data_IF_362625288655
#
_entry.id   IF_362625288655
#
_cell.length_a   1.000
_cell.length_b   1.000
_cell.length_c   1.000
_cell.angle_alpha   90.00
_cell.angle_beta   90.00
_cell.angle_gamma   90.00
#
_symmetry.space_group_name_H-M   'P 1'
#
loop_
_entity.id
_entity.type
_entity.pdbx_description
1 polymer ?
#
# COMPACT_ATOMS: atom_id res chain seq x y z
N UNK A 1 11.80 44.24 -65.65
CA UNK A 1 11.14 43.66 -64.16
C UNK A 1 9.98 44.28 -64.43
N UNK A 2 8.46 43.92 -64.19
CA UNK A 2 7.59 44.02 -64.88
C UNK A 2 6.23 44.05 -63.29
N UNK A 3 5.64 44.88 -63.49
CA UNK A 3 4.58 45.00 -61.81
C UNK A 3 4.15 43.77 -61.82
N UNK A 4 3.92 42.52 -62.40
CA UNK A 4 3.23 41.51 -62.46
C UNK A 4 3.97 40.65 -61.44
N UNK A 5 5.75 40.60 -61.53
CA UNK A 5 6.56 40.01 -60.56
C UNK A 5 6.56 39.98 -59.53
N UNK A 6 6.60 41.15 -59.09
CA UNK A 6 6.48 41.86 -57.50
C UNK A 6 5.30 41.58 -56.97
N UNK A 7 4.12 41.38 -57.43
CA UNK A 7 3.09 40.79 -57.10
C UNK A 7 2.92 38.85 -56.78
N UNK A 8 3.21 38.40 -57.73
CA UNK A 8 3.72 36.78 -57.76
C UNK A 8 4.45 36.59 -56.17
N UNK A 9 5.66 37.24 -56.19
CA UNK A 9 6.53 37.19 -55.41
C UNK A 9 6.37 37.35 -53.92
N UNK A 10 5.38 38.89 -54.05
CA UNK A 10 4.67 39.00 -52.27
C UNK A 10 3.18 38.15 -51.58
N UNK A 11 2.62 37.33 -52.82
CA UNK A 11 1.75 36.05 -52.99
C UNK A 11 2.31 35.13 -52.14
N UNK A 12 4.03 34.56 -52.90
CA UNK A 12 4.64 33.60 -52.76
C UNK A 12 5.12 33.59 -50.88
N UNK A 13 5.62 34.88 -50.90
CA UNK A 13 6.26 35.10 -49.73
C UNK A 13 5.06 35.14 -48.10
N UNK A 14 3.94 35.49 -48.26
CA UNK A 14 2.94 35.41 -47.92
C UNK A 14 2.48 33.49 -47.52
N UNK A 15 2.46 33.21 -48.43
CA UNK A 15 2.00 32.03 -48.43
C UNK A 15 3.29 31.06 -47.75
N UNK A 16 4.33 31.29 -48.23
CA UNK A 16 5.54 30.39 -47.25
C UNK A 16 5.54 30.84 -45.56
N UNK A 17 5.20 31.93 -45.59
CA UNK A 17 4.97 32.40 -43.65
C UNK A 17 4.01 31.38 -43.32
N UNK A 18 2.49 31.91 -43.87
CA UNK A 18 1.75 31.06 -43.36
C UNK A 18 1.72 29.38 -43.46
N UNK A 19 2.77 28.77 -44.41
CA UNK A 19 2.72 27.47 -44.58
C UNK A 19 3.95 26.97 -43.05
N UNK A 20 4.57 28.06 -42.84
CA UNK A 20 5.61 27.42 -42.00
C UNK A 20 5.49 27.43 -40.41
N UNK A 21 4.58 28.65 -40.52
CA UNK A 21 3.20 28.86 -38.89
C UNK A 21 2.42 27.78 -39.11
N UNK A 22 1.88 27.62 -39.80
CA UNK A 22 0.73 26.90 -39.64
C UNK A 22 0.76 25.39 -38.88
N UNK A 23 1.92 24.58 -38.94
CA UNK A 23 2.16 23.79 -37.75
C UNK A 23 2.70 23.68 -36.27
N UNK A 24 3.26 24.73 -36.00
CA UNK A 24 3.21 25.43 -34.49
C UNK A 24 1.92 26.21 -34.03
N UNK A 25 1.30 26.99 -35.17
CA UNK A 25 0.32 27.48 -34.35
C UNK A 25 -0.77 26.43 -34.10
N UNK A 26 -1.25 25.61 -34.92
CA UNK A 26 -2.12 24.46 -34.75
C UNK A 26 -1.61 23.65 -33.48
N UNK A 27 -0.43 23.12 -33.35
CA UNK A 27 0.14 22.46 -32.05
C UNK A 27 -0.57 23.01 -30.85
N UNK A 28 0.51 24.52 -30.73
CA UNK A 28 -0.25 25.35 -29.92
C UNK A 28 -1.97 25.46 -29.86
N UNK A 29 -2.50 25.63 -30.62
CA UNK A 29 -3.99 25.48 -30.56
C UNK A 29 -4.59 24.17 -30.08
N UNK A 30 -4.24 23.16 -30.49
CA UNK A 30 -4.52 21.91 -30.16
C UNK A 30 -3.89 21.48 -29.00
N UNK A 31 -2.96 21.78 -28.10
CA UNK A 31 -2.56 21.80 -26.81
C UNK A 31 -3.69 22.91 -26.08
N UNK A 32 -3.59 24.10 -26.40
CA UNK A 32 -4.74 24.93 -25.47
C UNK A 32 -6.12 24.36 -25.25
N UNK A 33 -6.46 23.90 -26.51
CA UNK A 33 -7.64 22.99 -26.54
C UNK A 33 -8.09 22.34 -25.58
N UNK A 34 -7.41 20.97 -25.60
CA UNK A 34 -6.98 19.71 -25.20
C UNK A 34 -6.45 19.57 -23.61
N UNK A 35 -5.59 20.52 -23.49
CA UNK A 35 -5.15 20.94 -21.70
C UNK A 35 -6.78 20.72 -20.31
N UNK A 36 -7.86 21.17 -21.02
CA UNK A 36 -8.69 21.76 -20.17
C UNK A 36 -9.36 20.28 -19.82
N UNK A 37 -9.60 19.16 -21.09
CA UNK A 37 -10.64 18.08 -20.74
C UNK A 37 -9.40 17.14 -20.28
N UNK A 38 -8.37 17.31 -21.03
CA UNK A 38 -7.45 15.89 -20.22
C UNK A 38 -7.16 16.75 -18.53
N UNK A 39 -7.05 17.97 -18.38
CA UNK A 39 -7.24 18.14 -16.73
C UNK A 39 -8.17 17.55 -16.24
N UNK A 40 -9.21 17.85 -16.61
CA UNK A 40 -10.45 17.58 -15.70
C UNK A 40 -10.93 15.90 -15.80
N UNK A 41 -10.01 15.19 -16.53
CA UNK A 41 -10.13 13.50 -16.16
C UNK A 41 -9.03 13.38 -15.55
N UNK A 42 -7.69 14.03 -15.20
CA UNK A 42 -7.33 13.37 -14.29
C UNK A 42 -8.13 13.48 -13.31
N UNK A 43 -8.72 13.67 -12.26
CA UNK A 43 -9.60 13.72 -10.79
C UNK A 43 -10.01 12.24 -10.76
N UNK A 44 -10.75 12.20 -12.35
CA UNK A 44 -11.27 10.33 -12.49
C UNK A 44 -10.53 9.42 -12.05
N UNK A 45 -9.65 9.41 -12.75
CA UNK A 45 -8.36 8.44 -12.69
C UNK A 45 -7.62 8.07 -11.04
N UNK A 46 -7.46 9.62 -10.74
CA UNK A 46 -7.03 9.22 -9.08
C UNK A 46 -8.39 8.30 -8.03
N UNK A 47 -9.67 8.82 -8.84
CA UNK A 47 -10.49 8.23 -8.18
C UNK A 47 -10.94 6.85 -8.39
N UNK A 48 -10.98 6.61 -9.45
CA UNK A 48 -10.50 5.23 -9.61
C UNK A 48 -9.67 4.53 -9.23
N UNK A 49 -8.11 4.92 -9.45
CA UNK A 49 -7.33 4.46 -8.27
C UNK A 49 -6.99 4.02 -7.16
N UNK A 50 -7.92 5.10 -6.20
CA UNK A 50 -8.48 4.77 -5.30
C UNK A 50 -9.09 3.44 -4.85
N UNK A 51 -10.48 3.34 -5.21
CA UNK A 51 -11.17 2.55 -5.20
C UNK A 51 -10.40 1.10 -5.92
N UNK A 52 -9.82 1.01 -6.78
CA UNK A 52 -9.31 -0.23 -6.72
C UNK A 52 -8.06 -0.38 -5.66
N UNK A 53 -7.25 0.44 -5.42
CA UNK A 53 -6.58 -0.14 -3.63
C UNK A 53 -7.39 -0.68 -2.83
N UNK A 54 -8.79 0.10 -2.34
CA UNK A 54 -9.33 -0.03 -1.27
C UNK A 54 -9.66 -1.17 -1.31
N UNK A 55 -10.58 -1.60 -2.65
CA UNK A 55 -11.23 -3.17 -3.04
C UNK A 55 -10.32 -3.88 -3.04
N UNK A 56 -8.62 -3.81 -3.24
CA UNK A 56 -7.31 -4.91 -3.58
C UNK A 56 -7.56 -5.15 -1.78
N UNK A 57 -7.00 -4.14 -1.20
CA UNK A 57 -6.76 -4.37 0.21
C UNK A 57 -7.99 -4.98 1.06
N UNK A 58 -8.63 -5.12 0.76
CA UNK A 58 -9.96 -5.44 1.68
C UNK A 58 -10.17 -6.50 0.78
N UNK A 59 -9.80 -6.74 -0.21
CA UNK A 59 -10.28 -8.63 -1.11
C UNK A 59 -9.16 -9.42 -0.27
N UNK A 60 -7.85 -8.76 -0.20
CA UNK A 60 -6.53 -9.65 0.32
C UNK A 60 -6.88 -9.90 1.60
N UNK A 61 -7.30 -8.80 2.17
CA UNK A 61 -7.65 -9.19 3.69
C UNK A 61 -8.92 -9.90 4.37
N UNK A 62 -9.63 -10.09 3.44
CA UNK A 62 -11.13 -10.79 3.43
C UNK A 62 -10.38 -12.56 3.37
N UNK A 63 -10.01 -12.99 2.05
CA UNK A 63 -9.30 -13.91 1.92
C UNK A 63 -8.29 -14.78 3.18
N UNK A 64 -7.15 -13.36 3.59
CA UNK A 64 -6.31 -13.69 4.92
C UNK A 64 -7.59 -14.06 5.99
N UNK A 65 -8.06 -13.62 6.43
CA UNK A 65 -8.89 -14.00 7.36
C UNK A 65 -10.02 -15.17 7.34
N UNK A 66 -10.19 -15.40 6.17
CA UNK A 66 -10.55 -16.63 5.72
C UNK A 66 -9.90 -17.99 6.03
N UNK A 67 -8.39 -17.81 5.69
CA UNK A 67 -7.60 -18.67 5.78
C UNK A 67 -7.04 -19.23 6.91
N UNK A 68 -7.02 -17.55 8.31
CA UNK A 68 -6.15 -17.60 9.41
C UNK A 68 -7.31 -18.46 10.29
N UNK A 69 -8.46 -17.76 9.79
CA UNK A 69 -10.28 -18.65 10.52
C UNK A 69 -9.98 -20.56 10.32
N UNK A 70 -9.79 -20.79 9.24
CA UNK A 70 -9.34 -21.91 9.24
C UNK A 70 -8.22 -22.87 9.53
N UNK A 71 -6.88 -22.13 10.01
CA UNK A 71 -6.00 -22.62 10.53
C UNK A 71 -5.76 -22.91 11.71
N UNK A 72 -7.50 -22.26 12.95
CA UNK A 72 -7.46 -22.25 13.88
C UNK A 72 -6.10 -21.47 14.95
N UNK A 73 -6.18 -19.78 14.21
CA UNK A 73 -5.58 -19.05 15.54
C UNK A 73 -6.45 -19.02 16.52
N UNK A 74 -7.02 -19.83 17.38
CA UNK A 74 -8.41 -20.17 18.18
C UNK A 74 -7.60 -19.83 19.64
N UNK A 75 -6.69 -19.71 20.22
CA UNK A 75 -6.14 -19.19 21.64
C UNK A 75 -5.91 -18.37 22.25
N UNK A 76 -5.87 -17.08 21.19
CA UNK A 76 -4.93 -16.21 21.46
C UNK A 76 -6.29 -15.18 21.50
N UNK A 77 -7.29 -15.09 22.55
CA UNK A 77 -7.95 -14.31 23.21
C UNK A 77 -7.02 -12.47 23.37
N UNK A 78 -7.49 -11.75 22.14
CA UNK A 78 -7.61 -10.09 22.29
C UNK A 78 -7.86 -9.68 23.59
N UNK A 79 -9.26 -10.39 24.29
CA UNK A 79 -9.62 -9.67 25.85
C UNK A 79 -8.38 -10.24 26.75
N UNK A 80 -7.56 -10.39 27.04
CA UNK A 80 -6.82 -10.19 27.77
C UNK A 80 -6.67 -8.81 28.13
N UNK A 81 -6.29 -8.15 29.42
CA UNK A 81 -6.90 -6.81 29.82
C UNK A 81 -5.68 -5.76 29.57
N UNK A 82 -4.46 -5.94 29.58
CA UNK A 82 -3.61 -5.28 28.64
C UNK A 82 -3.60 -5.28 27.26
N UNK A 83 -3.73 -6.39 26.40
CA UNK A 83 -4.35 -5.98 24.83
C UNK A 83 -5.01 -5.65 24.35
N UNK A 84 -6.64 -5.61 25.38
CA UNK A 84 -7.53 -4.77 25.05
C UNK A 84 -7.74 -3.43 24.91
N UNK A 85 -6.77 -2.87 26.17
CA UNK A 85 -6.22 -1.69 25.82
C UNK A 85 -5.51 -0.96 24.40
N UNK A 86 -4.81 -1.72 24.52
CA UNK A 86 -4.11 -1.60 23.25
C UNK A 86 -4.90 -1.84 21.49
N UNK A 87 -5.50 -2.84 21.55
CA UNK A 87 -6.66 -2.77 20.93
C UNK A 87 -7.96 -1.85 20.61
N UNK A 88 -8.58 -1.32 21.71
CA UNK A 88 -9.10 -0.15 21.54
C UNK A 88 -8.34 0.97 20.68
N UNK A 89 -7.03 1.30 21.44
CA UNK A 89 -6.89 2.28 20.82
C UNK A 89 -5.76 2.05 19.53
N UNK A 90 -5.50 1.25 18.97
CA UNK A 90 -5.28 1.32 17.44
C UNK A 90 -6.72 1.28 17.07
N UNK A 91 -7.72 0.71 16.92
CA UNK A 91 -8.99 1.00 16.48
C UNK A 91 -9.34 2.17 16.47
N UNK A 92 -9.68 3.02 17.62
CA UNK A 92 -9.64 4.46 17.39
C UNK A 92 -8.33 5.08 16.75
N UNK A 93 -7.75 4.56 16.52
CA UNK A 93 -6.43 5.48 15.34
C UNK A 93 -6.65 4.91 14.07
N UNK A 94 -7.79 3.47 13.55
CA UNK A 94 -7.85 3.28 12.77
C UNK A 94 -8.87 3.78 12.02
N UNK A 95 -9.79 4.90 13.31
CA UNK A 95 -10.91 5.47 12.31
C UNK A 95 -10.51 7.09 12.14
N UNK A 96 -9.35 7.26 12.13
CA UNK A 96 -8.71 8.71 11.78
C UNK A 96 -7.65 8.41 10.75
N UNK A 97 -6.69 7.83 11.43
CA UNK A 97 -5.42 7.29 10.85
C UNK A 97 -5.43 5.85 10.14
N UNK A 98 -6.13 5.38 9.29
CA UNK A 98 -5.87 4.10 8.75
C UNK A 98 -4.70 3.03 8.82
N UNK A 99 -3.77 3.58 7.95
CA UNK A 99 -2.26 3.56 7.74
C UNK A 99 -0.97 4.06 8.69
N UNK A 100 -1.55 4.72 9.68
CA UNK A 100 -0.61 4.09 11.19
C UNK A 100 -1.13 3.02 11.86
N UNK A 101 -2.48 3.17 12.05
CA UNK A 101 -2.79 1.96 12.91
C UNK A 101 -2.35 0.71 12.46
N UNK A 102 -2.27 0.52 11.26
CA UNK A 102 -1.66 -0.53 10.46
C UNK A 102 -0.42 -1.15 10.67
N UNK A 103 0.43 0.03 10.43
CA UNK A 103 1.57 0.15 11.01
C UNK A 103 1.74 -0.21 12.48
N UNK A 104 1.85 0.31 13.68
CA UNK A 104 1.68 -0.20 14.83
C UNK A 104 0.91 -1.34 14.99
N UNK A 105 0.24 -1.65 14.43
CA UNK A 105 -0.17 -3.07 14.92
C UNK A 105 0.89 -4.12 13.72
N UNK A 106 1.65 -3.97 13.27
CA UNK A 106 2.89 -4.85 12.46
C UNK A 106 3.84 -4.68 13.36
N UNK A 107 4.06 -3.73 14.16
CA UNK A 107 4.81 -3.24 15.05
C UNK A 107 4.84 -4.59 16.28
N UNK A 108 3.52 -4.64 16.74
CA UNK A 108 3.45 -5.79 17.82
C UNK A 108 3.46 -7.01 17.04
N UNK A 109 3.36 -7.55 15.81
CA UNK A 109 3.95 -9.06 15.51
C UNK A 109 5.17 -8.80 15.64
N UNK A 110 5.91 -7.45 14.65
CA UNK A 110 7.77 -7.53 14.71
C UNK A 110 8.52 -7.54 16.22
N UNK A 111 7.70 -7.07 16.93
CA UNK A 111 8.15 -7.21 18.44
C UNK A 111 7.84 -8.51 18.91
N UNK A 112 6.63 -9.25 19.01
CA UNK A 112 6.08 -11.01 18.97
C UNK A 112 7.21 -11.88 18.61
N UNK A 113 7.73 -11.66 17.60
CA UNK A 113 8.84 -12.52 16.48
C UNK A 113 9.86 -12.40 17.42
N UNK A 114 10.59 -11.00 17.97
CA UNK A 114 11.50 -11.05 18.57
C UNK A 114 11.95 -11.60 19.97
N UNK A 115 10.92 -11.48 20.45
CA UNK A 115 10.48 -11.87 22.08
C UNK A 115 10.33 -13.89 22.16
N UNK A 116 9.78 -14.05 21.11
CA UNK A 116 9.51 -15.91 20.90
C UNK A 116 11.75 -15.84 20.55
N UNK A 117 11.68 -15.27 19.28
CA UNK A 117 13.47 -15.84 19.48
C UNK A 117 14.11 -15.53 20.59
N UNK A 118 14.32 -15.10 21.17
CA UNK A 118 14.96 -14.33 22.65
C UNK A 118 14.51 -15.33 23.33
N UNK A 119 13.62 -15.72 23.45
CA UNK A 119 12.79 -16.44 24.76
C UNK A 119 13.57 -18.02 24.27
N UNK A 120 13.68 -18.23 22.89
CA UNK A 120 13.87 -19.69 22.69
C UNK A 120 15.04 -19.75 22.42
N UNK A 121 16.31 -18.48 22.45
CA UNK A 121 17.37 -18.06 22.79
C UNK A 121 18.41 -18.75 21.35
N UNK A 122 17.13 -18.27 20.33
CA UNK A 122 17.82 -18.65 18.76
C UNK A 122 19.10 -17.86 18.84
N UNK A 123 20.19 -18.22 17.99
CA UNK A 123 21.57 -17.20 17.44
C UNK A 123 21.29 -16.99 16.39
N UNK A 124 21.45 -15.52 16.36
CA UNK A 124 20.91 -14.75 15.16
C UNK A 124 21.73 -13.66 15.10
N UNK A 125 22.25 -13.51 13.98
CA UNK A 125 23.17 -12.02 13.60
C UNK A 125 22.51 -10.68 14.12
N UNK A 126 23.83 -9.77 14.27
CA UNK A 126 22.92 -8.45 15.45
C UNK A 126 22.12 -8.08 14.05
N UNK A 127 22.56 -8.19 12.52
CA UNK A 127 21.62 -7.12 11.51
C UNK A 127 20.26 -7.85 11.40
N UNK A 128 20.16 -9.41 11.61
CA UNK A 128 18.89 -9.79 11.14
C UNK A 128 17.68 -9.62 12.80
N UNK A 129 17.75 -9.05 13.87
CA UNK A 129 16.88 -8.79 14.80
C UNK A 129 15.78 -8.01 14.14
N UNK A 130 16.63 -6.74 13.34
CA UNK A 130 15.86 -5.93 12.86
C UNK A 130 14.93 -6.05 11.55
N UNK A 131 15.48 -7.47 11.10
CA UNK A 131 14.91 -7.83 9.62
C UNK A 131 13.21 -8.84 9.82
N UNK A 132 12.10 -8.30 10.26
CA UNK A 132 11.37 -9.61 10.82
C UNK A 132 11.02 -10.72 9.56
N UNK A 133 11.26 -10.36 8.39
CA UNK A 133 11.18 -11.66 7.53
C UNK A 133 12.15 -12.62 7.77
N UNK A 134 13.36 -12.38 7.49
CA UNK A 134 14.60 -13.27 7.83
C UNK A 134 14.58 -13.94 9.44
N UNK A 135 14.15 -13.25 10.23
CA UNK A 135 14.05 -13.89 11.49
C UNK A 135 13.12 -14.84 11.84
N UNK A 136 11.94 -14.51 10.74
CA UNK A 136 10.72 -15.74 10.73
C UNK A 136 11.30 -16.60 9.77
N UNK A 137 12.17 -16.81 8.95
CA UNK A 137 12.39 -17.60 8.05
C UNK A 137 13.45 -18.61 8.91
N UNK A 138 14.35 -18.02 9.80
CA UNK A 138 15.21 -18.77 10.73
C UNK A 138 14.32 -19.68 11.74
N UNK A 139 13.53 -19.04 12.30
CA UNK A 139 12.55 -19.55 13.08
C UNK A 139 12.14 -20.77 12.51
N UNK A 140 11.41 -20.78 11.41
CA UNK A 140 10.65 -21.69 10.47
C UNK A 140 11.66 -22.97 10.66
N UNK A 141 12.71 -22.71 10.00
CA UNK A 141 13.93 -23.44 9.66
C UNK A 141 14.19 -24.61 10.78
N UNK A 142 14.16 -23.73 12.22
CA UNK A 142 14.49 -24.00 13.50
C UNK A 142 13.22 -24.73 13.75
N UNK A 143 12.27 -24.65 13.29
CA UNK A 143 10.80 -25.30 13.73
C UNK A 143 9.95 -24.90 14.87
N UNK A 144 10.29 -23.49 15.19
CA UNK A 144 9.83 -22.24 16.28
C UNK A 144 8.75 -21.74 15.80
N UNK A 145 8.26 -22.05 14.24
CA UNK A 145 7.29 -21.71 13.43
C UNK A 145 7.25 -22.28 12.29
N UNK A 146 5.51 -23.00 12.61
CA UNK A 146 5.00 -24.15 11.92
C UNK A 146 5.07 -23.00 10.52
N UNK A 147 5.12 -24.13 9.12
CA UNK A 147 4.48 -23.42 8.00
C UNK A 147 3.52 -22.39 7.85
N UNK A 148 2.30 -22.73 8.61
CA UNK A 148 0.89 -22.10 8.15
C UNK A 148 1.47 -20.27 9.50
N UNK A 149 2.32 -20.56 10.34
CA UNK A 149 2.60 -19.07 10.93
C UNK A 149 3.30 -18.68 10.10
N UNK A 150 4.17 -19.17 9.40
CA UNK A 150 5.35 -18.25 8.17
C UNK A 150 4.77 -17.55 7.21
N UNK A 151 3.43 -18.58 6.47
CA UNK A 151 2.67 -17.84 5.82
C UNK A 151 2.08 -17.00 5.99
N UNK A 152 1.18 -16.98 7.35
CA UNK A 152 0.20 -15.77 7.63
C UNK A 152 1.46 -14.58 7.67
N UNK A 153 2.30 -14.69 8.82
CA UNK A 153 3.30 -13.73 8.81
C UNK A 153 3.77 -12.78 7.32
N UNK A 154 4.37 -13.92 6.82
CA UNK A 154 4.24 -13.18 5.06
C UNK A 154 3.19 -12.40 4.32
N UNK A 155 1.95 -12.92 4.37
CA UNK A 155 0.72 -12.38 3.85
C UNK A 155 0.29 -10.86 4.64
N UNK A 156 0.59 -10.92 6.12
CA UNK A 156 0.59 -9.99 6.97
C UNK A 156 1.15 -8.76 6.84
N UNK A 157 2.88 -9.11 6.36
CA UNK A 157 4.09 -7.97 6.05
C UNK A 157 3.39 -7.44 4.66
N UNK A 158 2.95 -8.03 3.76
CA UNK A 158 2.75 -7.86 2.33
C UNK A 158 1.54 -6.58 2.51
N UNK A 159 0.61 -6.81 3.26
CA UNK A 159 -0.60 -6.21 3.54
C UNK A 159 0.17 -4.69 4.23
N UNK A 160 0.77 -5.08 5.39
CA UNK A 160 1.36 -3.71 6.01
C UNK A 160 2.07 -2.75 5.05
N UNK A 161 2.66 -3.28 4.04
CA UNK A 161 3.68 -2.72 2.46
C UNK A 161 3.04 -2.11 2.01
N UNK A 162 1.73 -2.98 1.98
CA UNK A 162 1.12 -1.92 0.69
C UNK A 162 -0.11 -0.75 1.79
N UNK A 163 -0.06 -0.82 2.41
CA UNK A 163 -0.97 -0.17 3.03
C UNK A 163 -0.01 1.73 3.20
N UNK A 164 1.23 1.32 3.63
CA UNK A 164 1.93 2.57 3.76
C UNK A 164 2.73 2.82 2.42
N UNK A 165 2.44 2.10 1.24
CA UNK A 165 2.24 2.89 -0.19
C UNK A 165 0.93 3.86 -0.17
N UNK A 166 0.10 3.14 0.46
CA UNK A 166 -1.52 3.50 0.06
C UNK A 166 -1.39 5.28 0.39
N UNK A 167 -2.16 5.65 -1.03
CA UNK A 167 -2.96 7.09 -0.46
C UNK A 167 -3.48 7.31 0.66
N UNK A 168 -3.17 8.74 1.38
CA UNK A 168 -3.96 8.83 2.52
C UNK A 168 -5.34 8.52 2.90
N UNK A 169 -5.99 8.70 2.00
CA UNK A 169 -7.51 8.21 1.78
C UNK A 169 -7.65 7.19 0.95
N UNK A 170 -6.56 6.40 0.89
CA UNK A 170 -6.69 5.14 -0.25
C UNK A 170 -6.89 3.67 0.72
N UNK A 171 -7.47 3.98 2.33
CA UNK A 171 -7.98 3.03 2.96
C UNK A 171 -9.22 3.07 4.03
N UNK A 172 -9.53 2.08 3.57
CA UNK A 172 -10.73 1.93 4.84
C UNK A 172 -10.58 1.84 5.89
N UNK A 173 -11.57 2.45 6.89
CA UNK A 173 -11.27 2.46 8.12
C UNK A 173 -11.70 0.86 8.92
N UNK A 174 -12.60 0.57 8.29
CA UNK A 174 -12.59 -0.85 8.83
C UNK A 174 -12.32 -1.68 8.24
N UNK A 175 -11.57 -1.79 7.09
CA UNK A 175 -10.72 -3.15 6.74
C UNK A 175 -8.76 -2.90 7.77
N UNK A 176 -8.82 -1.55 8.10
CA UNK A 176 -7.95 -0.96 9.26
C UNK A 176 -8.03 -1.87 10.02
N UNK A 177 -9.58 -1.77 10.70
CA UNK A 177 -9.83 -2.62 12.28
C UNK A 177 -9.64 -3.96 12.64
N UNK A 178 -9.63 -4.75 11.04
CA UNK A 178 -9.91 -5.74 11.10
C UNK A 178 -8.29 -6.22 10.51
N UNK A 179 -7.28 -5.33 9.84
CA UNK A 179 -5.94 -5.91 10.10
C UNK A 179 -5.54 -5.53 11.40
N UNK A 180 -5.84 -4.67 12.45
CA UNK A 180 -5.42 -4.49 13.47
C UNK A 180 -5.69 -6.00 14.18
N UNK A 181 -7.00 -6.60 13.91
CA UNK A 181 -7.89 -8.14 14.15
C UNK A 181 -6.77 -9.06 14.42
N UNK A 182 -6.51 -8.76 13.44
CA UNK A 182 -5.56 -9.97 12.53
C UNK A 182 -4.40 -10.17 13.12
N UNK A 183 -3.63 -8.99 13.28
CA UNK A 183 -2.10 -8.88 13.50
C UNK A 183 -1.61 -8.65 15.14
N UNK A 184 -2.70 -8.74 15.74
CA UNK A 184 -2.81 -8.23 17.21
C UNK A 184 -3.00 -10.00 17.82
N UNK A 185 -4.07 -10.89 17.07
CA UNK A 185 -4.30 -11.96 17.46
C UNK A 185 -2.77 -12.87 16.92
N UNK A 186 -2.42 -12.55 15.88
CA UNK A 186 -0.82 -13.39 15.65
C UNK A 186 0.42 -13.08 16.60
N UNK A 187 0.37 -11.85 16.78
CA UNK A 187 1.45 -11.20 18.12
C UNK A 187 0.93 -12.11 18.78
N UNK A 188 -0.26 -12.32 19.66
CA UNK A 188 -0.82 -13.08 20.52
C UNK A 188 -0.67 -14.24 21.03
N UNK A 189 -0.46 -15.01 19.25
CA UNK A 189 -0.36 -16.71 19.46
C UNK A 189 1.35 -17.13 19.22
N UNK A 190 1.92 -15.85 18.92
CA UNK A 190 3.53 -16.48 19.05
C UNK A 190 3.82 -16.18 20.64
N UNK A 191 2.97 -15.67 21.34
CA UNK A 191 3.39 -15.44 23.16
C UNK A 191 2.86 -16.58 23.47
N UNK A 192 1.71 -17.42 22.98
CA UNK A 192 1.07 -18.78 23.51
C UNK A 192 1.69 -19.81 23.49
N UNK A 193 2.44 -19.81 22.34
CA UNK A 193 3.93 -20.91 21.55
C UNK A 193 5.37 -21.12 22.68
N UNK A 194 5.52 -19.45 23.45
CA UNK A 194 6.69 -19.21 24.14
C UNK A 194 6.74 -20.55 25.12
#
# INVERSE_FOLDING_TARGET
>A
MTRQEWRLDFLTFTAQIVSALAWPITLVVCAALLRRPLASLVPLIRTLKYSDIEVQFGRELAELKTSAAAVATQKADVQTTPRRAVWEDLVRLASVRPRTAIREAWQHVEAGLVRLAKDRKLDAAPGVWSMPMVLGALMLNSGMLAEHQYDLLSRLRRLASEAERAPVDGLNPEDAVDFVGLALRFAASLEADA
#
